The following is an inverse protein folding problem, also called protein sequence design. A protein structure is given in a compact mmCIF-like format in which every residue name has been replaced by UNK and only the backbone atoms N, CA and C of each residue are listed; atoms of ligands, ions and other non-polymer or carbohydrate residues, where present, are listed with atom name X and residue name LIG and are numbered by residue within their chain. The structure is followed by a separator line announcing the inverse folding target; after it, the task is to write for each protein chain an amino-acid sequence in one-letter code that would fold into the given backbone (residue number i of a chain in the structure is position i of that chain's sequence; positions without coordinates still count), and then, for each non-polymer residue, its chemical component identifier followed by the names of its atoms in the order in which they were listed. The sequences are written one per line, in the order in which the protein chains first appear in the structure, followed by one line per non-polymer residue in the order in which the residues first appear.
data_IF_537181848682
#
_entry.id   IF_537181848682
#
_cell.length_a   1.000
_cell.length_b   1.000
_cell.length_c   1.000
_cell.angle_alpha   90.00
_cell.angle_beta   90.00
_cell.angle_gamma   90.00
#
_symmetry.space_group_name_H-M   'P 1'
#
loop_
_entity.id
_entity.type
_entity.pdbx_description
1 polymer ?
#
# COMPACT_ATOMS: atom_id res chain seq x y z
N UNK A 1 3.14 -0.27 12.75
CA UNK A 1 3.88 0.96 12.92
C UNK A 1 4.89 0.65 14.03
N UNK A 2 6.08 1.11 14.11
CA UNK A 2 7.16 1.11 15.01
C UNK A 2 7.24 2.47 15.63
N UNK A 3 7.43 2.88 16.72
CA UNK A 3 7.47 4.03 17.31
C UNK A 3 8.79 4.06 18.49
N UNK A 4 9.96 3.18 18.48
CA UNK A 4 10.97 2.69 19.26
C UNK A 4 11.85 4.54 19.39
N UNK A 5 11.99 4.89 18.21
CA UNK A 5 12.86 6.18 17.88
C UNK A 5 12.10 7.37 18.20
N UNK A 6 10.95 7.59 18.30
CA UNK A 6 9.46 8.46 18.51
C UNK A 6 9.81 9.33 19.98
N UNK A 7 10.33 10.81 19.69
CA UNK A 7 9.77 12.02 20.63
C UNK A 7 8.79 12.98 19.93
N UNK A 8 7.73 13.14 21.03
CA UNK A 8 6.52 13.97 20.78
C UNK A 8 6.88 15.24 19.97
N UNK A 9 6.11 14.96 18.80
CA UNK A 9 6.48 16.29 17.79
C UNK A 9 7.45 15.85 16.48
N UNK A 10 7.85 14.93 16.67
CA UNK A 10 8.88 14.00 15.83
C UNK A 10 7.77 13.09 14.26
N UNK A 11 8.63 13.22 13.22
CA UNK A 11 7.83 13.06 12.61
C UNK A 11 7.19 11.35 11.82
N UNK A 12 6.01 11.12 10.94
CA UNK A 12 5.35 10.20 10.98
C UNK A 12 5.97 9.75 9.38
N UNK A 13 7.12 8.52 8.89
CA UNK A 13 7.78 7.76 8.11
C UNK A 13 6.69 6.62 7.27
N UNK A 14 5.96 6.99 6.39
CA UNK A 14 4.75 6.21 5.92
C UNK A 14 5.15 5.55 4.53
N UNK A 15 5.59 4.52 4.95
CA UNK A 15 5.75 3.72 3.54
C UNK A 15 4.36 2.93 3.01
N UNK A 16 4.27 2.86 1.46
CA UNK A 16 3.56 1.81 0.62
C UNK A 16 4.61 0.91 0.62
N UNK A 17 4.02 -0.69 0.34
CA UNK A 17 4.90 -1.61 0.11
C UNK A 17 4.64 -2.11 -1.43
N UNK A 18 3.90 -1.06 -1.89
CA UNK A 18 3.45 -1.52 -3.61
C UNK A 18 2.11 -2.38 -3.72
N UNK A 19 2.81 -3.40 -4.31
CA UNK A 19 1.62 -4.49 -5.21
C UNK A 19 1.22 -5.35 -4.15
N UNK A 20 1.69 -5.77 -2.98
CA UNK A 20 1.95 -6.84 -2.20
C UNK A 20 1.04 -7.24 -0.84
N UNK A 21 0.82 -7.95 -0.63
CA UNK A 21 0.25 -8.02 0.75
C UNK A 21 1.41 -7.87 1.87
N UNK A 22 1.63 -7.16 2.96
CA UNK A 22 2.47 -6.36 4.02
C UNK A 22 2.59 -7.18 5.42
N UNK A 23 1.69 -8.45 5.22
CA UNK A 23 2.24 -9.42 6.00
C UNK A 23 3.56 -9.78 6.15
N UNK A 24 4.99 -9.53 6.92
CA UNK A 24 6.09 -9.68 6.83
C UNK A 24 6.73 -8.37 6.32
N UNK A 25 6.33 -7.32 6.34
CA UNK A 25 6.79 -6.03 6.05
C UNK A 25 7.30 -5.17 6.89
N UNK A 26 7.13 -6.35 8.25
CA UNK A 26 7.92 -5.37 9.68
C UNK A 26 9.31 -5.12 9.99
N UNK A 27 10.04 -5.19 8.43
CA UNK A 27 11.67 -5.09 8.32
C UNK A 27 11.80 -3.64 7.91
N UNK A 28 10.66 -3.00 7.00
CA UNK A 28 11.00 -1.91 7.19
C UNK A 28 9.94 -0.78 8.06
N UNK A 29 10.02 -1.05 8.82
CA UNK A 29 9.41 -0.33 9.84
C UNK A 29 10.93 -0.25 11.71
N UNK A 30 11.91 -0.77 10.57
CA UNK A 30 13.25 -0.99 11.70
C UNK A 30 14.17 -0.07 10.35
N UNK A 31 15.39 0.33 11.37
CA UNK A 31 16.42 0.45 10.67
C UNK A 31 17.70 -0.51 9.74
N UNK A 32 16.64 -1.71 9.67
CA UNK A 32 17.18 -1.98 8.58
C UNK A 32 16.80 -1.79 7.23
N UNK A 33 15.71 -0.58 7.10
CA UNK A 33 15.40 -0.37 6.19
C UNK A 33 15.83 1.51 6.16
N UNK A 34 15.53 2.25 4.98
CA UNK A 34 16.36 3.73 5.29
C UNK A 34 15.16 4.58 6.04
N UNK A 35 13.89 3.63 5.97
CA UNK A 35 12.87 4.19 6.58
C UNK A 35 12.85 4.52 8.35
N UNK A 36 13.67 2.97 8.84
CA UNK A 36 13.68 3.36 10.17
C UNK A 36 15.03 4.10 10.66
N UNK A 37 16.20 4.07 9.36
CA UNK A 37 17.02 5.34 9.44
C UNK A 37 16.51 6.61 9.64
N UNK A 38 15.67 7.58 8.78
CA UNK A 38 14.83 8.25 8.95
C UNK A 38 14.57 8.19 10.22
N UNK A 39 13.60 7.89 10.71
CA UNK A 39 13.01 7.93 11.61
C UNK A 39 13.97 7.38 13.09
N UNK A 40 14.68 7.03 13.28
CA UNK A 40 15.96 6.67 14.55
C UNK A 40 16.90 8.18 14.31
N UNK A 41 16.67 8.69 13.13
CA UNK A 41 17.99 10.43 12.74
C UNK A 41 16.91 11.87 13.19
N UNK A 42 15.70 11.47 12.60
CA UNK A 42 14.36 12.56 13.19
C UNK A 42 13.37 12.41 14.14
N UNK A 43 13.46 11.48 15.19
CA UNK A 43 12.88 11.05 16.57
C UNK A 43 12.11 10.96 15.94
N UNK A 44 11.58 10.32 14.72
CA UNK A 44 10.23 10.25 14.22
C UNK A 44 9.91 8.43 14.27
N UNK A 45 8.40 8.12 14.04
CA UNK A 45 7.72 6.81 14.04
C UNK A 45 7.20 6.36 12.35
N UNK A 46 7.56 4.86 12.48
CA UNK A 46 7.59 3.99 11.03
C UNK A 46 5.88 3.77 10.61
N UNK A 47 5.46 3.89 10.25
CA UNK A 47 4.08 3.16 9.72
C UNK A 47 4.42 2.61 7.99
N UNK A 48 4.02 1.18 8.07
CA UNK A 48 3.58 0.46 6.70
C UNK A 48 2.32 1.01 6.46
N UNK A 49 1.79 1.23 5.61
CA UNK A 49 0.51 0.96 5.38
C UNK A 49 0.11 -0.10 3.95
N UNK A 50 -0.94 -0.58 3.77
CA UNK A 50 -1.62 -1.74 2.93
C UNK A 50 -2.09 -1.15 1.84
N UNK A 51 -1.90 -1.29 0.52
CA UNK A 51 -2.31 -0.76 -0.24
C UNK A 51 -3.99 -1.30 -0.84
N UNK A 52 -4.88 -0.71 -1.28
CA UNK A 52 -6.32 -1.14 -0.98
C UNK A 52 -6.18 -2.12 -2.41
N UNK A 53 -7.12 -3.45 -2.34
CA UNK A 53 -6.72 -4.35 -2.88
C UNK A 53 -5.67 -5.42 -2.69
N UNK A 54 -4.72 -4.77 -2.16
CA UNK A 54 -3.30 -5.60 -2.21
C UNK A 54 -3.87 -6.20 -0.76
N UNK A 55 -3.53 -7.31 -0.49
CA UNK A 55 -3.90 -8.40 0.91
C UNK A 55 -4.86 -8.38 1.34
N UNK A 56 -5.08 -7.65 2.50
CA UNK A 56 -6.66 -7.45 3.36
C UNK A 56 -7.14 -6.84 2.93
N UNK A 57 -6.41 -6.05 2.71
CA UNK A 57 -7.57 -4.19 3.16
C UNK A 57 -8.12 -4.17 1.15
N UNK A 58 -8.93 -4.35 1.96
CA UNK A 58 -10.30 -4.50 0.63
C UNK A 58 -11.69 -4.34 1.24
N UNK A 59 -12.21 -3.28 0.28
CA UNK A 59 -13.71 -2.74 0.22
C UNK A 59 -14.49 -4.28 0.72
N UNK A 60 -14.10 -4.77 -0.34
CA UNK A 60 -15.22 -6.01 -0.28
C UNK A 60 -14.08 -7.28 -0.70
N UNK A 61 -15.17 -8.23 0.52
CA UNK A 61 -14.44 -10.01 0.40
C UNK A 61 -14.29 -10.31 -0.55
N UNK A 62 -14.17 -9.70 -1.87
CA UNK A 62 -13.61 -10.53 -3.16
C UNK A 62 -13.09 -9.38 -4.11
N UNK A 63 -12.32 -9.74 -5.30
CA UNK A 63 -12.09 -9.12 -6.04
C UNK A 63 -12.70 -9.19 -7.83
N UNK A 64 -14.00 -9.11 -7.59
CA UNK A 64 -14.54 -9.27 -9.38
C UNK A 64 -14.52 -8.00 -9.60
N UNK A 65 -14.52 -7.50 -11.20
CA UNK A 65 -14.54 -6.84 -12.03
C UNK A 65 -15.14 -5.58 -11.61
N UNK A 66 -16.02 -5.97 -10.81
CA UNK A 66 -17.03 -4.35 -9.86
C UNK A 66 -16.52 -4.08 -8.82
N UNK A 67 -16.02 -5.13 -7.77
CA UNK A 67 -15.09 -4.55 -6.70
C UNK A 67 -13.50 -4.00 -7.03
N UNK A 68 -13.30 -4.30 -8.11
CA UNK A 68 -11.91 -3.72 -8.83
C UNK A 68 -11.96 -2.36 -9.32
N UNK A 69 -13.31 -2.35 -9.82
CA UNK A 69 -13.60 -0.42 -10.62
C UNK A 69 -13.27 0.26 -8.86
N UNK A 70 -12.96 0.42 -7.65
CA UNK A 70 -12.75 1.27 -7.05
C UNK A 70 -11.13 0.90 -6.86
N UNK A 71 -10.32 -0.12 -7.24
CA UNK A 71 -9.01 -0.31 -7.82
C UNK A 71 -8.12 1.18 -8.46
N UNK A 72 -8.34 2.18 -8.21
CA UNK A 72 -8.11 3.54 -8.77
C UNK A 72 -6.81 3.88 -7.90
N UNK A 73 -5.32 4.56 -9.37
CA UNK A 73 -4.57 5.56 -8.62
C UNK A 73 -5.12 6.74 -7.50
N UNK A 74 -5.90 7.10 -7.92
CA UNK A 74 -6.30 8.56 -7.28
C UNK A 74 -6.79 7.58 -5.98
N UNK A 75 -7.97 6.89 -6.00
CA UNK A 75 -8.35 6.70 -4.86
C UNK A 75 -7.50 5.62 -3.81
N UNK A 76 -6.77 5.12 -4.62
CA UNK A 76 -5.44 4.64 -3.36
C UNK A 76 -4.19 5.87 -2.51
N UNK A 77 -4.38 7.39 -3.25
CA UNK A 77 -3.58 8.51 -2.63
C UNK A 77 -4.81 9.11 -1.68
N UNK A 78 -6.28 8.91 -1.89
CA UNK A 78 -7.42 9.44 -1.12
C UNK A 78 -7.03 8.73 -0.12
N UNK A 79 -6.83 7.09 -0.33
CA UNK A 79 -6.59 6.59 1.13
C UNK A 79 -5.42 7.12 2.06
N UNK A 80 -4.35 7.13 1.38
CA UNK A 80 -3.24 7.90 2.38
C UNK A 80 -3.55 9.11 3.11
N UNK A 81 -4.13 10.36 2.26
CA UNK A 81 -4.69 11.16 2.61
C UNK A 81 -5.76 10.95 3.73
N UNK A 82 -7.27 10.00 3.40
CA UNK A 82 -7.23 9.77 4.74
C UNK A 82 -7.15 9.34 6.20
N UNK A 83 -6.16 8.14 5.94
CA UNK A 83 -5.39 7.80 6.78
C UNK A 83 -4.21 9.10 7.46
N UNK A 84 -3.56 9.91 7.34
CA UNK A 84 -3.33 10.99 7.44
C UNK A 84 -3.93 12.34 8.03
N UNK A 85 -5.40 12.35 7.64
CA UNK A 85 -6.17 12.82 8.95
C UNK A 85 -6.48 12.68 10.14
N UNK A 86 -7.15 11.22 9.60
CA UNK A 86 -8.20 10.27 10.63
C UNK A 86 -7.18 9.36 11.42
N UNK A 87 -6.04 8.98 11.12
CA UNK A 87 -5.21 7.87 12.06
C UNK A 87 -5.24 8.68 13.38
N UNK A 88 -6.01 7.52 14.40
CA UNK A 88 -5.32 7.72 15.81
C UNK A 88 -4.52 6.61 16.23
N UNK A 89 -3.01 7.23 16.47
CA UNK A 89 -1.87 6.61 16.38
C UNK A 89 -1.49 6.63 18.07
N UNK A 90 -1.04 5.31 18.26
CA UNK A 90 -0.85 5.01 19.25
C UNK A 90 0.64 5.43 20.49
N UNK A 91 1.21 6.43 19.64
CA UNK A 91 2.28 6.95 20.53
C UNK A 91 1.98 7.95 20.79
N UNK A 92 3.18 9.16 21.82
CA UNK A 92 2.14 10.01 22.75
C UNK A 92 2.16 10.79 22.02
N UNK A 93 1.04 12.14 21.99
CA UNK A 93 0.31 12.71 21.18
C UNK A 93 0.17 12.40 19.81
N UNK A 94 -0.25 10.96 19.67
CA UNK A 94 -0.97 10.76 18.14
C UNK A 94 -2.16 10.56 18.37
N UNK A 95 -3.05 10.47 19.56
CA UNK A 95 -4.32 10.82 19.51
C UNK A 95 -5.05 11.98 20.03
N UNK A 96 -4.31 13.36 19.76
CA UNK A 96 -4.43 14.43 19.55
C UNK A 96 -5.46 14.72 18.63
N UNK A 97 -6.10 13.77 17.22
CA UNK A 97 -7.01 14.07 16.62
C UNK A 97 -8.34 13.35 17.10
N UNK A 98 -8.21 12.24 17.99
CA UNK A 98 -9.07 11.56 18.67
C UNK A 98 -9.90 11.83 19.76
N UNK A 99 -9.47 12.69 20.66
CA UNK A 99 -10.00 13.63 21.66
C UNK A 99 -10.96 14.90 20.88
N UNK A 100 -9.94 15.85 19.70
CA UNK A 100 -10.92 16.58 18.89
C UNK A 100 -12.21 16.24 18.28
N UNK A 101 -12.11 14.65 17.87
CA UNK A 101 -13.04 13.93 16.84
C UNK A 101 -14.42 13.66 17.49
N UNK A 102 -14.00 13.02 19.31
CA UNK A 102 -14.78 13.39 20.16
C UNK A 102 -15.70 14.32 20.86
N UNK A 103 -14.81 15.18 20.62
CA UNK A 103 -15.17 17.28 21.40
C UNK A 103 -16.39 17.44 20.18
N UNK A 104 -15.82 17.10 19.00
CA UNK A 104 -16.95 17.63 18.20
C UNK A 104 -18.22 16.62 17.61
N UNK A 105 -18.21 14.97 18.17
CA UNK A 105 -19.29 14.86 17.84
C UNK A 105 -20.18 15.05 19.24
N UNK A 106 -19.38 15.21 20.27
CA UNK A 106 -19.95 15.77 21.23
C UNK A 106 -21.09 17.34 21.54
N UNK A 107 -20.44 17.63 20.76
CA UNK A 107 -20.67 19.28 20.11
C UNK A 107 -21.91 19.60 19.41
N UNK A 108 -22.03 18.45 18.57
CA UNK A 108 -22.82 17.98 18.02
C UNK A 108 -24.14 17.44 18.08
N UNK A 109 -23.82 16.51 19.14
CA UNK A 109 -24.87 16.01 19.81
C UNK A 109 -25.35 16.79 20.79
N UNK A 110 -24.59 17.85 21.71
CA UNK A 110 -25.10 18.86 22.46
C UNK A 110 -25.88 19.77 21.54
N UNK A 111 -25.49 20.56 20.61
CA UNK A 111 -26.44 21.43 19.75
C UNK A 111 -28.24 20.74 19.28
N UNK A 112 -27.92 19.46 19.24
CA UNK A 112 -29.31 18.71 18.49
C UNK A 112 -29.95 19.10 19.61
N UNK A 113 -29.32 18.27 21.32
CA UNK A 113 -30.02 18.25 22.38
C UNK A 113 -30.40 19.44 22.95
N UNK A 114 -29.64 20.32 22.54
CA UNK A 114 -30.34 22.03 23.27
C UNK A 114 -31.79 22.46 22.45
N UNK A 115 -31.46 21.71 21.19
CA UNK A 115 -33.04 22.53 20.20
C UNK A 115 -33.59 21.30 20.40
N UNK A 116 -33.41 20.43 21.30
CA UNK A 116 -34.75 19.31 21.01
C UNK A 116 -35.11 18.41 19.50
N UNK A 117 -33.81 18.37 19.13
CA UNK A 117 -34.15 17.46 17.72
C UNK A 117 -33.67 16.33 18.15
N UNK A 118 -35.38 15.57 18.06
CA UNK A 118 -35.35 14.04 18.24
C UNK A 118 -34.80 13.39 17.19
N UNK A 119 -35.19 13.65 16.21
CA UNK A 119 -34.88 13.13 14.60
C UNK A 119 -33.54 13.28 14.59
N UNK A 120 -32.94 14.38 14.48
CA UNK A 120 -31.55 14.88 14.61
C UNK A 120 -30.85 13.11 15.03
N UNK A 121 -31.05 13.59 16.30
CA UNK A 121 -30.31 12.49 17.24
C UNK A 121 -30.69 11.04 17.27
N UNK A 122 -31.89 10.47 16.33
CA UNK A 122 -31.69 9.73 16.33
C UNK A 122 -31.10 9.01 14.73
N UNK A 123 -30.92 9.88 13.68
CA UNK A 123 -30.22 9.48 12.63
C UNK A 123 -28.50 9.07 13.41
N UNK A 124 -28.18 10.59 14.21
CA UNK A 124 -26.70 10.33 14.76
C UNK A 124 -26.92 8.60 15.21
N UNK A 125 -27.25 8.21 16.03
CA UNK A 125 -26.96 6.81 17.08
C UNK A 125 -27.56 6.04 15.83
N UNK A 126 -28.14 6.38 14.60
CA UNK A 126 -28.20 5.18 13.39
C UNK A 126 -26.56 5.21 12.69
N UNK A 127 -26.21 5.97 12.75
CA UNK A 127 -24.69 6.41 12.32
C UNK A 127 -24.26 5.83 12.84
N UNK A 128 -23.84 5.84 14.23
CA UNK A 128 -22.88 4.38 15.61
C UNK A 128 -23.50 3.77 15.36
N UNK A 129 -24.61 3.16 14.96
CA UNK A 129 -24.83 1.91 15.10
C UNK A 129 -25.85 1.41 16.41
N UNK A 130 -26.19 2.28 17.07
CA UNK A 130 -27.09 2.62 18.44
C UNK A 130 -28.42 2.94 18.09
N UNK A 131 -28.77 2.87 17.36
CA UNK A 131 -30.32 3.46 16.89
C UNK A 131 -31.61 2.83 17.55
N UNK A 132 -30.99 1.77 18.74
CA UNK A 132 -31.81 1.24 19.33
C UNK A 132 -31.83 1.31 20.92
N UNK A 133 -31.24 2.22 21.07
CA UNK A 133 -30.61 3.12 22.35
C UNK A 133 -32.36 4.37 22.93
N UNK A 134 -32.84 3.74 24.02
CA UNK A 134 -33.68 4.84 23.77
C UNK A 134 -33.77 5.94 24.83
N UNK A 135 -32.57 6.17 25.42
CA UNK A 135 -32.36 7.44 26.05
C UNK A 135 -30.97 7.83 25.56
N UNK A 136 -30.22 9.20 25.52
CA UNK A 136 -29.60 9.92 24.77
C UNK A 136 -28.38 10.15 25.82
N UNK A 137 -28.10 9.94 27.01
CA UNK A 137 -27.51 9.79 27.83
C UNK A 137 -26.68 8.57 27.68
N UNK A 138 -27.56 7.64 27.27
CA UNK A 138 -27.04 5.72 27.26
C UNK A 138 -25.98 6.23 26.38
N UNK A 139 -26.45 6.92 24.87
CA UNK A 139 -25.86 6.87 23.56
C UNK A 139 -24.28 7.86 23.88
N UNK A 140 -24.38 8.91 24.69
CA UNK A 140 -23.32 9.74 25.10
C UNK A 140 -22.55 8.57 25.91
N UNK A 141 -22.98 8.03 26.24
CA UNK A 141 -21.62 7.36 27.51
C UNK A 141 -21.43 5.86 26.78
N UNK A 142 -21.96 5.46 25.77
CA UNK A 142 -21.78 4.38 24.83
C UNK A 142 -20.48 4.89 24.08
N UNK A 143 -20.39 6.41 23.66
CA UNK A 143 -19.24 6.80 23.01
C UNK A 143 -17.90 6.92 23.83
N UNK A 144 -17.88 6.97 25.26
CA UNK A 144 -16.43 6.86 26.22
C UNK A 144 -16.35 5.59 26.53
N UNK A 145 -17.11 4.05 26.08
CA UNK A 145 -16.51 3.23 26.55
C UNK A 145 -15.17 2.84 25.86
N UNK A 146 -14.97 3.18 24.72
CA UNK A 146 -13.58 2.81 23.95
C UNK A 146 -12.58 3.39 24.78
N UNK A 147 -12.53 3.95 25.58
CA UNK A 147 -11.48 4.69 26.38
C UNK A 147 -11.22 3.92 27.55
N UNK A 148 -12.38 3.05 27.78
CA UNK A 148 -11.73 1.96 28.87
C UNK A 148 -11.07 0.29 28.37
N UNK A 149 -10.53 0.31 27.15
CA UNK A 149 -10.52 -0.92 26.56
C UNK A 149 -8.75 -0.62 26.71
N UNK A 150 -8.34 0.42 26.87
CA UNK A 150 -7.08 0.97 26.37
C UNK A 150 -6.35 0.28 27.62
N UNK A 151 -6.59 -0.17 28.62
CA UNK A 151 -5.65 -0.91 29.68
C UNK A 151 -5.82 -2.28 29.60
N UNK A 152 -6.17 -3.01 28.72
CA UNK A 152 -6.44 -4.04 28.61
C UNK A 152 -5.14 -4.69 27.74
N UNK A 153 -4.24 -4.02 26.90
CA UNK A 153 -3.25 -4.86 26.48
C UNK A 153 -1.82 -5.09 26.75
N UNK A 154 -1.43 -6.22 26.58
CA UNK A 154 0.07 -6.83 27.81
C UNK A 154 0.65 -7.15 26.20
N UNK A 155 2.20 -6.98 26.51
CA UNK A 155 2.92 -6.96 25.23
C UNK A 155 4.04 -8.04 24.92
N UNK A 156 3.18 -9.41 25.19
CA UNK A 156 4.01 -10.71 24.61
C UNK A 156 3.23 -11.72 23.98
N UNK A 157 3.42 -11.85 22.44
CA UNK A 157 3.68 -12.65 21.61
C UNK A 157 4.59 -12.94 20.92
N UNK A 158 5.74 -13.78 21.71
CA UNK A 158 7.03 -13.73 21.21
C UNK A 158 7.22 -14.71 20.26
N UNK A 159 8.22 -15.31 19.98
CA UNK A 159 8.58 -15.91 18.50
C UNK A 159 8.83 -17.54 18.60
N UNK A 160 7.72 -17.90 17.57
CA UNK A 160 7.52 -19.58 17.53
C UNK A 160 6.77 -19.78 16.10
N UNK A 161 6.56 -19.35 15.10
CA UNK A 161 5.45 -19.45 13.98
C UNK A 161 5.90 -20.13 13.00
N UNK A 162 5.38 -20.65 12.04
CA UNK A 162 5.77 -21.15 11.44
C UNK A 162 6.55 -21.40 9.97
N UNK A 163 7.00 -19.62 9.83
CA UNK A 163 8.00 -19.23 9.39
C UNK A 163 9.79 -19.85 8.80
N UNK A 164 10.11 -20.03 9.95
CA UNK A 164 11.33 -20.83 10.27
C UNK A 164 11.40 -22.57 8.94
N UNK A 165 10.17 -23.23 9.14
CA UNK A 165 10.04 -24.35 8.96
C UNK A 165 10.25 -24.80 7.58
N UNK A 166 9.63 -23.73 6.77
CA UNK A 166 9.92 -23.24 5.27
C UNK A 166 11.04 -23.19 4.88
N UNK A 167 12.46 -22.41 4.99
CA UNK A 167 13.11 -22.15 4.43
C UNK A 167 14.31 -22.97 4.72
N UNK A 168 14.30 -24.43 4.28
CA UNK A 168 14.74 -25.95 4.17
C UNK A 168 14.90 -27.03 3.03
N UNK A 169 13.76 -26.82 2.35
CA UNK A 169 12.86 -26.70 1.27
C UNK A 169 13.61 -26.85 -0.17
N UNK A 170 14.37 -25.97 -0.46
CA UNK A 170 15.02 -25.64 -1.89
C UNK A 170 16.55 -25.34 -2.12
N UNK A 171 17.10 -26.35 -2.02
CA UNK A 171 18.30 -26.49 -2.68
C UNK A 171 18.36 -27.44 -3.87
N UNK A 172 18.94 -26.96 -4.87
CA UNK A 172 19.27 -28.11 -6.31
C UNK A 172 20.98 -27.75 -6.85
N UNK A 173 21.41 -29.23 -6.67
CA UNK A 173 23.07 -29.04 -6.66
C UNK A 173 23.17 -30.02 -8.17
N UNK A 174 24.04 -29.84 -8.56
CA UNK A 174 24.73 -31.16 -9.49
C UNK A 174 24.31 -30.72 -10.77
N UNK A 175 24.30 -29.78 -12.03
CA UNK A 175 24.52 -29.32 -12.96
C UNK A 175 22.96 -29.70 -13.88
N UNK A 176 21.65 -29.52 -13.50
CA UNK A 176 20.20 -29.60 -13.80
C UNK A 176 19.87 -28.35 -14.82
N UNK A 177 19.56 -28.25 -15.28
CA UNK A 177 19.05 -26.92 -16.36
C UNK A 177 17.37 -26.52 -15.71
N UNK A 178 16.98 -25.37 -15.11
CA UNK A 178 15.94 -25.05 -14.79
C UNK A 178 14.82 -25.90 -15.34
N UNK A 179 13.70 -26.92 -14.83
CA UNK A 179 12.54 -27.28 -15.23
C UNK A 179 11.89 -26.33 -15.70
N UNK A 180 10.46 -26.61 -16.38
CA UNK A 180 9.68 -25.50 -17.08
C UNK A 180 8.87 -25.36 -16.33
N UNK A 181 8.89 -23.67 -16.57
CA UNK A 181 8.27 -22.44 -15.27
C UNK A 181 7.07 -22.96 -14.45
N UNK A 182 6.01 -24.19 -14.91
CA UNK A 182 5.15 -24.63 -14.37
C UNK A 182 5.18 -25.40 -14.04
N UNK A 183 6.30 -26.62 -13.24
CA UNK A 183 6.30 -27.69 -12.76
C UNK A 183 5.79 -28.49 -13.54
N UNK A 184 4.85 -29.26 -12.70
CA UNK A 184 4.57 -31.16 -12.92
C UNK A 184 3.23 -30.67 -13.66
N UNK A 185 3.07 -29.23 -13.87
CA UNK A 185 1.69 -29.07 -14.30
C UNK A 185 1.50 -29.09 -16.22
N UNK A 186 0.97 -28.78 -16.89
CA UNK A 186 1.19 -28.76 -18.41
C UNK A 186 0.65 -27.38 -18.69
N UNK A 187 2.06 -27.37 -19.69
CA UNK A 187 2.37 -25.98 -20.10
C UNK A 187 1.25 -24.86 -20.72
N UNK A 188 0.70 -25.89 -21.21
CA UNK A 188 -0.56 -24.97 -21.41
C UNK A 188 -1.71 -24.08 -20.45
N UNK A 189 -2.22 -25.22 -19.76
CA UNK A 189 -2.86 -24.78 -18.47
C UNK A 189 -2.27 -23.91 -17.45
N UNK A 190 -0.74 -23.77 -17.44
CA UNK A 190 0.53 -23.22 -16.59
C UNK A 190 0.56 -21.55 -17.02
N UNK A 191 1.02 -21.79 -18.59
CA UNK A 191 1.20 -20.40 -19.23
C UNK A 191 0.50 -19.68 -20.60
N UNK A 192 -0.42 -20.98 -20.68
CA UNK A 192 -1.18 -20.52 -22.14
C UNK A 192 -2.05 -19.40 -21.84
N UNK A 193 -2.48 -18.47 -22.83
CA UNK A 193 -2.96 -16.93 -22.76
C UNK A 193 -4.20 -17.52 -23.95
N UNK A 194 -4.85 -18.55 -24.59
CA UNK A 194 -5.44 -18.60 -25.25
C UNK A 194 -6.55 -19.30 -24.75
N UNK A 195 -7.05 -20.41 -23.93
CA UNK A 195 -8.06 -20.27 -22.81
C UNK A 195 -8.38 -19.67 -21.71
N UNK A 196 -9.21 -19.19 -21.83
CA UNK A 196 -10.15 -17.93 -21.26
C UNK A 196 -11.02 -19.30 -20.18
N UNK A 197 -11.13 -20.03 -20.04
CA UNK A 197 -11.46 -21.07 -19.24
C UNK A 197 -10.70 -21.33 -17.83
N UNK A 198 -9.51 -21.32 -18.17
CA UNK A 198 -8.72 -21.60 -17.13
C UNK A 198 -8.59 -20.54 -15.80
N UNK A 199 -8.95 -21.41 -14.53
CA UNK A 199 -9.13 -21.20 -12.98
C UNK A 199 -8.28 -20.23 -12.39
N UNK A 200 -7.32 -20.25 -12.92
CA UNK A 200 -6.14 -19.31 -12.39
C UNK A 200 -6.22 -17.62 -13.02
N UNK A 201 -6.79 -17.06 -13.60
CA UNK A 201 -7.38 -16.09 -14.17
C UNK A 201 -8.68 -15.62 -13.88
N UNK A 202 -9.45 -16.71 -13.29
CA UNK A 202 -11.10 -16.39 -13.03
C UNK A 202 -11.10 -16.19 -11.27
N UNK A 203 -9.97 -16.59 -10.73
CA UNK A 203 -9.84 -16.95 -9.08
C UNK A 203 -10.05 -15.24 -8.45
N UNK A 204 -10.90 -14.56 -8.26
CA UNK A 204 -11.82 -14.05 -7.11
C UNK A 204 -11.70 -13.83 -5.39
N UNK A 205 -10.79 -14.78 -5.00
CA UNK A 205 -10.52 -14.72 -3.96
C UNK A 205 -9.41 -13.73 -3.58
N UNK A 206 -9.52 -12.93 -2.30
CA UNK A 206 -9.39 -11.88 -1.49
C UNK A 206 -7.79 -12.54 -1.54
N UNK A 207 -6.50 -11.29 -1.22
CA UNK A 207 -4.56 -11.70 -1.38
C UNK A 207 -4.27 -12.73 -2.27
N UNK A 208 -5.31 -12.24 -3.68
CA UNK A 208 -4.68 -12.26 -5.00
C UNK A 208 -4.04 -11.27 -5.40
N UNK A 209 -2.74 -11.07 -5.33
CA UNK A 209 -2.04 -9.28 -5.65
C UNK A 209 -1.80 -9.02 -7.43
N UNK A 210 -1.67 -10.88 -7.93
CA UNK A 210 -1.59 -10.78 -9.68
C UNK A 210 -2.81 -10.26 -10.25
N UNK A 211 -3.99 -10.24 -9.52
CA UNK A 211 -5.26 -10.21 -10.16
C UNK A 211 -5.64 -8.95 -10.27
N UNK A 212 -5.69 -8.34 -8.99
CA UNK A 212 -5.00 -6.53 -8.48
C UNK A 212 -4.13 -5.85 -9.18
N UNK A 213 -2.98 -6.35 -9.33
CA UNK A 213 -2.06 -5.94 -10.00
C UNK A 213 -2.57 -5.80 -11.94
N UNK A 214 -2.78 -6.76 -12.27
CA UNK A 214 -3.19 -7.45 -14.08
C UNK A 214 -4.72 -5.68 -13.95
N UNK A 215 -5.25 -5.88 -12.91
CA UNK A 215 -6.62 -4.70 -13.24
C UNK A 215 -5.83 -3.26 -12.88
N UNK A 216 -4.87 -3.19 -12.31
CA UNK A 216 -4.00 -1.84 -12.93
C UNK A 216 -3.41 -1.52 -14.40
N UNK A 217 -3.06 -2.91 -14.45
CA UNK A 217 -1.81 -2.95 -15.64
C UNK A 217 -3.10 -2.44 -17.01
N UNK A 218 -3.95 -3.23 -16.89
CA UNK A 218 -5.35 -3.41 -18.21
C UNK A 218 -5.90 -2.06 -17.86
N UNK A 219 -6.22 -1.05 -16.69
CA UNK A 219 -7.15 0.33 -16.86
C UNK A 219 -6.45 1.55 -17.02
N UNK A 220 -4.98 1.51 -16.30
CA UNK A 220 -4.30 2.68 -15.73
C UNK A 220 -2.83 2.66 -16.27
N UNK A 221 -2.05 1.80 -16.10
CA UNK A 221 -0.62 1.86 -15.78
C UNK A 221 0.24 1.14 -17.34
N UNK A 222 -0.41 0.37 -18.16
CA UNK A 222 -0.38 0.13 -19.15
C UNK A 222 1.49 -1.14 -19.04
N UNK A 223 2.06 -1.36 -18.31
CA UNK A 223 3.30 -1.74 -17.78
C UNK A 223 4.09 -2.83 -18.57
N UNK A 224 3.55 -3.04 -19.78
CA UNK A 224 3.63 -4.00 -20.82
C UNK A 224 5.22 -4.09 -20.84
N UNK A 225 6.04 -5.44 -20.50
CA UNK A 225 7.16 -5.79 -20.79
C UNK A 225 7.24 -6.24 -22.45
N UNK A 226 7.04 -5.35 -22.92
CA UNK A 226 7.30 -5.76 -24.43
C UNK A 226 8.81 -6.01 -25.15
N UNK A 227 8.86 -6.63 -26.53
CA UNK A 227 9.99 -6.67 -26.80
C UNK A 227 10.51 -5.11 -27.44
N UNK A 228 12.15 -4.66 -27.57
CA UNK A 228 12.15 -3.19 -27.79
C UNK A 228 11.99 -3.16 -29.97
N UNK A 229 11.86 -1.78 -30.18
CA UNK A 229 11.66 -2.17 -31.91
C UNK A 229 12.76 -2.33 -32.81
N UNK A 230 12.74 -2.97 -33.55
CA UNK A 230 13.83 -3.06 -34.64
C UNK A 230 14.98 -2.50 -35.01
N UNK A 231 15.91 -3.16 -34.75
CA UNK A 231 17.32 -2.51 -34.27
C UNK A 231 18.19 -2.02 -33.17
N UNK A 232 17.18 -2.38 -32.40
CA UNK A 232 17.42 -2.20 -30.92
C UNK A 232 18.38 -3.51 -30.22
N UNK A 233 19.47 -3.40 -29.67
CA UNK A 233 19.50 -4.77 -28.26
C UNK A 233 18.14 -5.10 -27.55
N UNK A 234 18.17 -6.52 -27.63
CA UNK A 234 16.63 -7.41 -26.95
C UNK A 234 17.09 -8.05 -26.11
N UNK A 235 16.31 -7.85 -24.65
CA UNK A 235 16.75 -8.68 -23.77
C UNK A 235 15.19 -9.53 -23.76
N UNK A 236 13.58 -8.97 -24.45
CA UNK A 236 12.69 -9.52 -24.18
C UNK A 236 12.54 -9.61 -25.65
N UNK A 237 11.74 -10.62 -26.05
CA UNK A 237 11.20 -10.98 -27.72
C UNK A 237 10.77 -10.25 -28.30
N UNK A 238 10.46 -9.43 -29.57
CA UNK A 238 9.89 -8.72 -30.47
C UNK A 238 8.51 -9.15 -30.44
N UNK A 239 8.24 -10.64 -30.34
CA UNK A 239 7.26 -11.35 -30.66
C UNK A 239 6.10 -10.45 -29.31
N UNK A 240 6.35 -10.58 -27.87
CA UNK A 240 5.55 -10.24 -26.95
C UNK A 240 5.65 -8.30 -27.58
N UNK A 241 4.45 -8.20 -27.79
CA UNK A 241 4.16 -6.72 -28.39
C UNK A 241 2.59 -6.52 -27.09
N UNK A 242 1.75 -5.31 -27.27
CA UNK A 242 1.15 -4.87 -26.25
C UNK A 242 -0.38 -6.04 -26.88
N UNK A 243 -0.59 -6.14 -27.53
CA UNK A 243 -1.77 -7.14 -27.87
C UNK A 243 -1.80 -8.64 -27.36
N UNK A 244 -0.51 -9.08 -27.20
CA UNK A 244 0.11 -10.24 -25.90
C UNK A 244 -0.48 -9.84 -24.54
N UNK A 245 -0.33 -8.93 -24.29
CA UNK A 245 -0.28 -8.70 -22.56
C UNK A 245 -1.76 -8.01 -22.55
N UNK A 246 -2.50 -7.29 -24.01
CA UNK A 246 -3.77 -7.09 -23.59
C UNK A 246 -4.89 -7.88 -23.70
N UNK A 247 -4.55 -9.18 -24.24
CA UNK A 247 -5.25 -10.42 -24.40
C UNK A 247 -5.50 -11.06 -22.85
N UNK A 248 -4.16 -10.48 -22.23
CA UNK A 248 -4.59 -11.68 -20.74
C UNK A 248 -5.46 -10.47 -19.82
N UNK A 249 -5.57 -9.77 -20.19
CA UNK A 249 -6.98 -8.50 -19.96
C UNK A 249 -7.71 -9.40 -19.95
N UNK A 250 -8.41 -10.02 -20.72
CA UNK A 250 -9.86 -10.49 -20.91
C UNK A 250 -9.47 -11.98 -20.39
N UNK A 251 -8.31 -12.74 -19.97
CA UNK A 251 -8.70 -13.67 -19.72
C UNK A 251 -8.70 -13.80 -18.06
N UNK A 252 -8.08 -12.69 -17.36
CA UNK A 252 -8.03 -12.41 -16.01
C UNK A 252 -9.24 -11.53 -15.48
N UNK A 253 -10.00 -10.75 -16.38
CA UNK A 253 -10.85 -9.73 -15.87
C UNK A 253 -12.32 -9.69 -17.16
N UNK A 254 -12.59 -11.26 -17.72
CA UNK A 254 -13.85 -11.38 -18.47
C UNK A 254 -14.62 -10.58 -18.28
N UNK A 255 -15.37 -10.32 -16.72
CA UNK A 255 -16.34 -9.42 -16.69
C UNK A 255 -16.50 -7.89 -16.83
N UNK A 256 -15.04 -7.41 -16.96
CA UNK A 256 -15.06 -6.08 -17.62
C UNK A 256 -14.33 -6.46 -19.36
N UNK A 257 -13.76 -6.87 -19.61
CA UNK A 257 -13.57 -6.85 -20.89
C UNK A 257 -13.76 -8.12 -21.93
N UNK A 258 -14.74 -7.46 -22.93
CA UNK A 258 -14.91 -8.45 -23.52
C UNK A 258 -13.98 -8.80 -24.74
N UNK A 259 -12.97 -7.92 -24.98
CA UNK A 259 -12.19 -7.71 -26.15
C UNK A 259 -10.79 -6.79 -25.14
N UNK A 260 -9.57 -7.57 -25.70
CA UNK A 260 -8.49 -6.60 -25.51
C UNK A 260 -8.45 -5.47 -25.11
N UNK A 261 -8.16 -4.34 -23.91
CA UNK A 261 -8.39 -3.24 -24.20
C UNK A 261 -7.09 -2.20 -24.11
N UNK A 262 -7.15 -1.12 -24.42
CA UNK A 262 -5.89 -0.33 -24.66
C UNK A 262 -6.12 0.41 -23.18
N UNK A 263 -5.26 0.37 -22.23
CA UNK A 263 -5.17 1.45 -20.73
C UNK A 263 -5.26 2.65 -21.10
N UNK A 264 -5.63 3.23 -19.94
CA UNK A 264 -5.87 4.96 -20.47
C UNK A 264 -4.40 5.43 -19.59
N UNK A 265 -3.17 5.32 -20.18
CA UNK A 265 -2.13 5.64 -19.43
C UNK A 265 -1.69 6.77 -19.88
N UNK A 266 -2.61 7.71 -20.88
CA UNK A 266 -2.51 8.78 -21.34
C UNK A 266 -3.09 9.33 -20.65
N UNK A 267 -3.94 9.28 -19.63
CA UNK A 267 -4.68 10.43 -18.43
C UNK A 267 -3.91 10.14 -17.57
N UNK A 268 -3.48 8.69 -16.91
CA UNK A 268 -2.44 8.78 -16.24
C UNK A 268 -1.35 10.00 -16.16
N UNK A 269 -0.68 9.67 -17.42
CA UNK A 269 0.26 10.76 -17.34
C UNK A 269 0.16 12.17 -17.57
N UNK A 270 -1.69 12.66 -18.16
CA UNK A 270 -1.75 13.92 -17.80
C UNK A 270 -2.18 14.62 -16.55
N UNK A 271 -2.62 13.63 -15.58
CA UNK A 271 -2.95 13.72 -14.47
C UNK A 271 -1.97 14.16 -13.50
N UNK A 272 -0.53 13.36 -13.90
CA UNK A 272 0.44 12.80 -12.97
C UNK A 272 1.68 13.69 -13.22
N UNK A 273 1.63 14.41 -14.28
CA UNK A 273 2.73 15.14 -15.57
C UNK A 273 3.78 14.07 -16.06
N UNK A 274 3.26 12.83 -15.60
CA UNK A 274 4.48 11.99 -16.08
C UNK A 274 6.01 12.30 -16.36
N UNK A 275 6.67 12.30 -17.38
CA UNK A 275 8.12 12.54 -17.14
C UNK A 275 8.19 14.34 -17.26
N UNK A 276 7.44 14.66 -17.05
CA UNK A 276 7.14 15.97 -16.93
C UNK A 276 7.00 16.24 -15.36
N UNK A 277 7.22 15.53 -14.38
CA UNK A 277 7.26 16.02 -12.74
C UNK A 277 8.22 16.90 -12.55
N UNK A 278 7.58 18.24 -12.05
CA UNK A 278 8.24 19.37 -11.18
C UNK A 278 7.75 19.37 -9.80
N UNK A 279 7.80 18.91 -9.10
CA UNK A 279 7.28 18.76 -7.47
C UNK A 279 8.73 18.95 -6.42
N UNK A 280 8.41 19.85 -5.47
CA UNK A 280 9.26 20.24 -4.44
C UNK A 280 9.34 18.68 -3.84
N UNK A 281 10.46 18.85 -3.13
CA UNK A 281 10.79 17.18 -2.13
C UNK A 281 10.63 15.98 -2.82
N UNK A 282 10.75 15.90 -3.20
CA UNK A 282 10.74 14.42 -4.25
C UNK A 282 12.47 14.50 -4.75
N UNK A 283 12.86 12.98 -4.29
CA UNK A 283 13.85 12.30 -4.71
C UNK A 283 13.46 11.21 -5.29
N UNK A 284 14.32 10.46 -6.28
CA UNK A 284 14.33 10.12 -7.47
C UNK A 284 15.28 9.13 -6.98
N UNK A 285 15.45 7.82 -6.66
CA UNK A 285 16.67 6.51 -6.59
C UNK A 285 16.51 5.86 -7.93
N UNK A 286 17.51 5.46 -8.48
CA UNK A 286 17.23 4.19 -9.16
C UNK A 286 18.94 4.01 -9.12
N UNK A 287 18.77 2.45 -9.78
CA UNK A 287 19.79 1.97 -9.81
C UNK A 287 20.19 1.59 -11.31
N UNK A 288 21.74 1.74 -11.27
CA UNK A 288 22.25 1.54 -12.61
C UNK A 288 21.70 0.55 -13.63
N UNK A 289 21.39 -0.70 -12.96
CA UNK A 289 21.78 -2.15 -13.32
C UNK A 289 20.63 -2.94 -13.20
N UNK A 290 19.58 -1.80 -12.47
CA UNK A 290 18.05 -2.37 -12.30
C UNK A 290 17.16 -3.10 -13.59
N UNK A 291 17.75 -2.95 -14.68
CA UNK A 291 17.69 -3.75 -15.85
C UNK A 291 18.53 -4.71 -16.70
N UNK A 292 19.66 -4.05 -15.99
CA UNK A 292 21.02 -4.72 -16.87
C UNK A 292 22.22 -5.17 -16.23
N UNK A 293 22.16 -6.34 -15.49
CA UNK A 293 22.80 -6.66 -15.15
C UNK A 293 23.68 -6.49 -13.60
N UNK A 294 22.90 -7.06 -12.43
CA UNK A 294 23.50 -7.43 -11.20
C UNK A 294 23.23 -5.83 -10.10
N UNK A 295 22.17 -5.32 -10.39
CA UNK A 295 21.50 -4.70 -9.74
C UNK A 295 20.44 -4.91 -9.26
N UNK A 296 19.70 -4.84 -8.12
CA UNK A 296 18.55 -4.70 -7.56
C UNK A 296 17.60 -4.32 -7.24
N UNK A 297 16.31 -4.11 -7.60
CA UNK A 297 14.95 -2.76 -7.83
C UNK A 297 14.72 -2.49 -6.11
N UNK A 298 14.97 -1.49 -6.32
CA UNK A 298 15.00 -1.05 -4.98
C UNK A 298 15.99 -1.07 -3.84
N UNK A 299 16.93 -1.64 -4.17
CA UNK A 299 18.56 -1.83 -3.50
C UNK A 299 18.25 -0.73 -1.84
N UNK A 300 18.79 0.66 -2.43
CA UNK A 300 18.54 2.17 -1.40
C UNK A 300 17.78 1.81 -0.29
N UNK A 301 16.39 1.26 -0.53
CA UNK A 301 15.51 1.09 0.85
C UNK A 301 16.21 0.04 1.79
N UNK A 302 17.14 -1.16 1.74
CA UNK A 302 18.07 -1.44 2.35
C UNK A 302 19.48 -1.45 2.86
N UNK A 303 19.19 -0.85 4.16
CA UNK A 303 20.78 -0.70 4.79
C UNK A 303 21.77 -1.58 4.79
N UNK A 304 21.44 -2.44 4.75
CA UNK A 304 22.39 -3.65 4.33
C UNK A 304 23.46 -3.63 3.12
N UNK A 305 22.41 -3.05 1.88
CA UNK A 305 23.38 -2.71 0.51
C UNK A 305 24.22 -1.46 0.64
N UNK A 306 23.65 -0.48 1.34
CA UNK A 306 25.10 0.63 1.39
C UNK A 306 26.09 -0.14 2.34
N UNK A 307 26.00 -0.77 2.90
CA UNK A 307 27.36 -1.67 3.82
C UNK A 307 27.58 -2.11 2.56
N UNK A 308 27.14 -2.99 2.15
CA UNK A 308 27.77 -4.03 0.68
C UNK A 308 28.36 -2.84 -0.52
N UNK A 309 27.66 -1.75 -0.32
CA UNK A 309 28.29 -0.88 -2.13
C UNK A 309 28.38 0.33 -1.64
N UNK A 310 29.37 1.16 -1.74
CA UNK A 310 29.58 2.68 -1.43
C UNK A 310 28.63 3.48 -2.09
N UNK A 311 28.28 3.31 -3.01
CA UNK A 311 27.46 3.86 -4.59
C UNK A 311 26.18 3.73 -3.75
N UNK A 312 25.48 2.53 -3.19
CA UNK A 312 24.20 2.95 -2.31
C UNK A 312 24.31 3.47 -1.05
N UNK A 313 25.54 3.50 -0.24
CA UNK A 313 25.84 4.50 0.62
C UNK A 313 25.26 5.90 0.32
N UNK A 314 26.65 6.16 -0.66
CA UNK A 314 25.89 7.83 -1.38
C UNK A 314 24.85 7.98 -1.37
N UNK A 315 23.61 7.37 -2.04
CA UNK A 315 22.19 7.78 -2.12
C UNK A 315 21.74 7.62 -1.23
N UNK A 316 21.32 6.37 -0.26
CA UNK A 316 21.17 6.52 1.01
C UNK A 316 21.33 7.85 2.18
N UNK A 317 22.84 8.01 1.98
CA UNK A 317 23.46 9.34 2.82
C UNK A 317 22.61 10.86 2.36
N UNK A 318 22.52 10.96 0.97
CA UNK A 318 21.86 11.83 0.08
C UNK A 318 20.39 11.70 0.56
N UNK A 319 19.72 10.95 0.47
CA UNK A 319 18.33 10.93 0.83
C UNK A 319 17.84 11.25 2.59
N UNK A 320 18.99 10.95 3.48
CA UNK A 320 18.47 11.29 4.86
C UNK A 320 19.47 12.50 4.96
N UNK A 321 19.81 13.08 4.36
CA UNK A 321 20.68 14.67 4.29
C UNK A 321 19.48 15.27 3.75
N UNK A 322 18.32 15.22 2.51
CA UNK A 322 17.41 15.56 2.43
C UNK A 322 16.40 15.93 2.91
N UNK A 323 15.98 14.67 3.74
CA UNK A 323 14.65 14.43 4.19
C UNK A 323 15.24 15.40 5.98
N UNK A 324 16.28 15.41 6.39
CA UNK A 324 16.80 16.26 7.48
C UNK A 324 16.37 17.70 6.98
N UNK A 325 16.70 18.08 5.65
CA UNK A 325 16.57 19.44 5.35
C UNK A 325 15.36 19.87 5.09
N UNK A 326 14.29 18.70 4.80
CA UNK A 326 12.88 18.81 4.22
C UNK A 326 11.58 19.34 5.69
N UNK A 327 12.16 18.02 6.89
CA UNK A 327 11.56 17.98 7.76
C UNK A 327 12.20 19.53 8.69
N UNK A 328 13.24 19.67 9.04
CA UNK A 328 13.99 21.37 9.58
C UNK A 328 12.97 22.26 9.43
N UNK A 329 13.03 22.51 7.47
CA UNK A 329 11.91 23.49 7.03
C UNK A 329 10.56 23.37 7.35
N UNK A 330 9.88 21.79 7.47
CA UNK A 330 8.35 21.88 7.48
C UNK A 330 7.92 22.60 8.61
N UNK A 331 6.74 23.34 8.11
CA UNK A 331 6.00 24.30 9.61
C UNK A 331 4.52 23.23 9.51
N UNK A 332 3.95 23.19 10.55
CA UNK A 332 2.95 22.35 10.60
C UNK A 332 1.47 23.71 10.00
N UNK A 333 1.04 23.03 8.70
CA UNK A 333 0.23 24.16 8.69
C UNK A 333 -1.14 24.23 9.30
N UNK A 334 -1.26 25.43 9.57
CA UNK A 334 -2.31 26.24 10.63
C UNK A 334 -3.88 26.11 9.83
N UNK A 335 -3.82 25.10 8.50
CA UNK A 335 -5.16 25.22 7.69
C UNK A 335 -5.95 24.46 8.44
N UNK A 336 -7.15 24.97 9.51
CA UNK A 336 -8.55 24.71 9.03
C UNK A 336 -8.97 23.96 7.86
N UNK A 337 -8.64 23.14 7.79
CA UNK A 337 -9.36 22.21 6.60
C UNK A 337 -10.67 22.25 6.64
N UNK A 338 -11.51 22.67 5.11
CA UNK A 338 -12.29 23.63 4.75
C UNK A 338 -13.49 22.27 4.71
#
# INVERSE_FOLDING_TARGET
MNWEFYEPGGPIILLTPGEANTEGSGGYLTNTTINGLIAQQQNGATIVIEHRFFGYSNPYDNLTSQSLALLTIQQAIDDLVYFATNADLPMPGGDANCSSDIETVFAYLDRMYAVNDTAGIQTLKEVFGLGDLGHVDDFAMALTINLVDWQSLQPYVGPGTMFFKFCDALEVKDGINAGPVCGDQDAESCIGTYDTSESYGTNTTVNNAVRSWTWMVCNQVGLYQDGPPYGQPAIVSRILDPIYHERQCVNFLPEAFASPPQPTTAVTNMIYAGWNVDVERLFFANGLRDLGGGGFHGSDMFTKSGIDDPTIAAVQEAALEYMAEWLAEWKPSTLELP
#
